data_IF_444198545213
#
_entry.id   IF_444198545213
#
_cell.length_a   1.000
_cell.length_b   1.000
_cell.length_c   1.000
_cell.angle_alpha   90.00
_cell.angle_beta   90.00
_cell.angle_gamma   90.00
#
_symmetry.space_group_name_H-M   'P 1'
#
loop_
_entity.id
_entity.type
_entity.pdbx_description
1 polymer ?
#
# COMPACT_ATOMS: atom_id res chain seq x y z
N UNK A 1 -34.50 -5.69 -8.14
CA UNK A 1 -33.48 -5.77 -9.53
C UNK A 1 -32.95 -4.44 -9.33
N UNK A 2 -33.70 -3.82 -9.51
CA UNK A 2 -33.16 -2.44 -9.46
C UNK A 2 -32.43 -1.89 -8.36
N UNK A 3 -32.39 -2.13 -7.75
CA UNK A 3 -31.63 -1.45 -6.63
C UNK A 3 -30.22 -2.28 -6.41
N UNK A 4 -30.35 -3.56 -6.61
CA UNK A 4 -29.51 -4.47 -6.78
C UNK A 4 -28.58 -3.84 -8.45
N UNK A 5 -28.80 -3.66 -9.08
CA UNK A 5 -28.26 -2.85 -10.56
C UNK A 5 -27.72 -1.35 -10.04
N UNK A 6 -28.51 -0.61 -9.31
CA UNK A 6 -28.13 0.41 -8.85
C UNK A 6 -26.36 0.41 -8.18
N UNK A 7 -26.55 -0.49 -7.03
CA UNK A 7 -25.56 -0.47 -6.20
C UNK A 7 -24.43 -1.26 -7.19
N UNK A 8 -24.35 -1.65 -7.55
CA UNK A 8 -23.65 -2.65 -8.63
C UNK A 8 -22.50 -1.41 -9.38
N UNK A 9 -23.61 0.03 -10.20
CA UNK A 9 -23.14 0.84 -10.85
C UNK A 9 -22.01 1.65 -9.94
N UNK A 10 -22.93 1.89 -8.42
CA UNK A 10 -22.00 2.56 -7.25
C UNK A 10 -21.20 2.30 -7.15
N UNK A 11 -20.72 1.00 -6.48
CA UNK A 11 -19.50 0.58 -6.54
C UNK A 11 -18.46 0.49 -7.38
N UNK A 12 -19.29 0.11 -8.39
CA UNK A 12 -17.95 0.17 -9.92
C UNK A 12 -17.71 1.76 -10.01
N UNK A 13 -18.69 2.66 -9.97
CA UNK A 13 -17.73 4.09 -10.17
C UNK A 13 -16.56 4.59 -8.94
N UNK A 14 -17.50 4.09 -7.65
CA UNK A 14 -16.36 4.59 -6.40
C UNK A 14 -14.97 3.63 -6.84
N UNK A 15 -14.74 1.93 -6.93
CA UNK A 15 -13.60 1.60 -7.36
C UNK A 15 -12.93 2.24 -8.40
N UNK A 16 -13.49 2.87 -9.57
CA UNK A 16 -12.58 3.57 -10.55
C UNK A 16 -12.78 4.84 -9.86
N UNK A 17 -12.97 5.42 -9.12
CA UNK A 17 -12.77 7.12 -8.66
C UNK A 17 -11.51 6.58 -7.34
N UNK A 18 -11.50 5.45 -6.84
CA UNK A 18 -10.13 5.27 -5.79
C UNK A 18 -9.41 5.03 -6.83
N UNK A 19 -9.36 4.36 -7.80
CA UNK A 19 -7.95 3.67 -8.86
C UNK A 19 -7.23 5.06 -9.14
N UNK A 20 -8.21 5.80 -9.75
CA UNK A 20 -8.06 7.56 -10.31
C UNK A 20 -7.50 8.13 -8.90
N UNK A 21 -7.68 8.12 -8.31
CA UNK A 21 -7.14 8.94 -6.69
C UNK A 21 -5.59 8.24 -6.43
N UNK A 22 -5.59 7.09 -6.25
CA UNK A 22 -4.89 6.31 -5.79
C UNK A 22 -3.32 6.38 -6.70
N UNK A 23 -3.85 6.89 -7.84
CA UNK A 23 -3.15 7.17 -9.33
C UNK A 23 -2.76 8.74 -9.45
N UNK A 24 -3.75 9.33 -9.16
CA UNK A 24 -3.07 11.10 -8.98
C UNK A 24 -2.31 11.37 -7.73
N UNK A 25 -2.25 11.11 -6.46
CA UNK A 25 -1.44 11.28 -5.90
C UNK A 25 0.02 10.68 -5.17
N UNK A 26 0.49 9.50 -6.00
CA UNK A 26 1.59 8.48 -6.17
C UNK A 26 2.89 9.33 -6.45
N UNK A 27 3.21 10.62 -7.01
CA UNK A 27 3.67 11.68 -7.67
C UNK A 27 4.47 12.23 -6.22
N UNK A 28 3.17 12.30 -5.25
CA UNK A 28 3.08 13.20 -3.63
C UNK A 28 4.10 11.89 -3.02
N UNK A 29 3.59 10.78 -2.59
CA UNK A 29 4.08 10.12 -1.84
C UNK A 29 5.54 9.54 -2.49
N UNK A 30 5.82 9.82 -3.95
CA UNK A 30 7.25 9.54 -3.86
C UNK A 30 8.41 10.50 -3.53
N UNK A 31 7.62 11.67 -3.61
CA UNK A 31 8.62 12.84 -3.37
C UNK A 31 8.98 12.81 -1.90
N UNK A 32 7.69 12.64 -0.90
CA UNK A 32 7.98 12.40 0.59
C UNK A 32 8.98 10.63 0.78
N UNK A 33 8.92 9.58 0.34
CA UNK A 33 9.33 8.40 0.40
C UNK A 33 10.68 8.86 0.05
N UNK A 34 11.18 9.65 -0.91
CA UNK A 34 12.56 10.38 -1.15
C UNK A 34 12.97 11.11 -0.41
N UNK A 35 12.35 11.96 0.40
CA UNK A 35 12.71 12.55 1.37
C UNK A 35 13.49 12.33 2.77
N UNK A 36 12.20 11.20 2.78
CA UNK A 36 12.10 10.37 4.51
C UNK A 36 13.90 9.43 4.11
N UNK A 37 14.16 8.85 2.85
CA UNK A 37 14.74 8.40 2.73
C UNK A 37 16.17 8.38 2.07
N UNK A 38 16.78 9.63 2.07
CA UNK A 38 17.55 10.28 1.20
C UNK A 38 19.00 9.36 0.48
N UNK A 39 18.81 8.36 0.03
CA UNK A 39 20.09 7.33 -0.77
C UNK A 39 20.46 8.27 -1.83
N UNK A 40 19.80 9.05 -2.89
CA UNK A 40 20.29 10.03 -3.56
C UNK A 40 21.99 10.80 -2.72
N UNK A 41 21.73 11.72 -1.68
CA UNK A 41 22.68 11.99 -0.34
C UNK A 41 24.17 10.81 -0.66
N UNK A 42 23.70 9.64 -0.18
CA UNK A 42 24.66 8.79 -0.32
C UNK A 42 25.49 8.69 -0.98
N UNK A 43 25.08 8.38 -2.18
CA UNK A 43 25.15 8.10 -3.34
C UNK A 43 26.29 9.06 -4.12
N UNK A 44 25.58 10.46 -3.94
CA UNK A 44 26.40 11.57 -4.03
C UNK A 44 28.03 11.85 -3.64
N UNK A 45 27.44 11.55 -2.19
CA UNK A 45 28.86 11.18 -1.18
C UNK A 45 30.07 10.27 -1.87
N UNK A 46 29.65 8.65 -1.70
CA UNK A 46 30.27 7.76 -2.01
C UNK A 46 31.09 8.16 -4.04
N UNK A 47 29.94 9.24 -4.57
CA UNK A 47 31.19 9.82 -5.60
C UNK A 47 32.57 10.68 -5.54
N UNK A 48 32.34 11.38 -4.19
CA UNK A 48 33.17 12.87 -4.15
C UNK A 48 34.06 12.44 -3.37
N UNK A 49 34.07 11.02 -2.32
CA UNK A 49 34.90 10.49 -1.52
C UNK A 49 36.00 9.87 -2.61
N UNK A 50 37.21 10.91 -1.26
CA UNK A 50 38.26 10.15 -1.81
C UNK A 50 38.84 8.57 -1.77
N UNK A 51 39.07 7.91 -2.90
CA UNK A 51 39.67 6.54 -3.01
C UNK A 51 40.82 5.70 -2.14
N UNK A 52 41.78 7.16 -1.32
CA UNK A 52 42.72 6.66 0.25
C UNK A 52 41.34 6.47 1.12
N UNK A 53 40.12 6.90 1.27
CA UNK A 53 39.26 6.72 2.74
C UNK A 53 38.58 5.54 2.60
N UNK A 54 39.01 4.37 2.52
CA UNK A 54 38.70 2.84 2.36
C UNK A 54 37.62 2.69 3.37
N UNK A 55 37.86 2.88 4.53
CA UNK A 55 36.72 2.66 5.72
C UNK A 55 35.69 3.57 5.40
N UNK A 56 35.43 4.44 5.26
CA UNK A 56 34.41 5.52 5.25
C UNK A 56 32.96 5.29 3.93
N UNK A 57 34.31 4.67 2.90
CA UNK A 57 34.01 4.24 1.51
C UNK A 57 32.62 3.02 1.92
N UNK A 58 33.38 2.00 2.73
CA UNK A 58 32.69 0.92 3.32
C UNK A 58 31.98 1.30 3.70
N UNK A 59 31.74 2.24 4.82
CA UNK A 59 30.57 2.34 6.15
C UNK A 59 29.53 2.81 4.72
N UNK A 60 29.63 4.21 4.29
CA UNK A 60 28.85 4.62 3.22
C UNK A 60 27.97 3.45 2.32
N UNK A 61 28.83 2.71 1.40
CA UNK A 61 28.14 1.72 0.76
C UNK A 61 27.02 0.75 1.88
N UNK A 62 27.47 0.24 3.29
CA UNK A 62 26.64 -0.56 3.57
C UNK A 62 25.31 0.38 4.25
N UNK A 63 25.48 1.58 4.42
CA UNK A 63 24.16 2.89 4.79
C UNK A 63 23.49 2.56 2.91
N UNK A 64 24.33 2.90 2.11
CA UNK A 64 22.99 2.65 0.92
C UNK A 64 22.73 1.31 0.66
N UNK A 65 23.48 0.35 1.07
CA UNK A 65 22.81 -1.31 1.04
C UNK A 65 21.35 -1.16 2.27
N UNK A 66 21.40 -0.87 3.26
CA UNK A 66 20.30 -0.55 4.20
C UNK A 66 18.98 -0.03 3.61
N UNK A 67 19.38 1.44 3.58
CA UNK A 67 18.94 2.58 2.93
C UNK A 67 17.93 2.08 1.46
N UNK A 68 18.48 1.42 0.81
CA UNK A 68 17.98 0.81 -0.78
C UNK A 68 16.95 -0.08 -0.15
N UNK A 69 17.18 -1.28 0.51
CA UNK A 69 16.27 -2.25 1.20
C UNK A 69 15.22 -1.53 1.80
N UNK A 70 15.50 -0.79 2.70
CA UNK A 70 14.34 -0.22 3.45
C UNK A 70 13.62 0.72 2.87
N UNK A 71 13.83 1.75 1.77
CA UNK A 71 13.76 2.43 0.65
C UNK A 71 12.24 1.26 -0.34
N UNK A 72 12.81 0.48 -0.66
CA UNK A 72 12.12 -0.71 -1.47
C UNK A 72 10.87 -1.50 -1.14
N UNK A 73 11.09 -1.65 0.67
CA UNK A 73 9.92 -2.21 1.47
C UNK A 73 9.09 -1.11 1.64
N UNK A 74 9.42 -0.31 2.29
CA UNK A 74 8.69 1.00 2.53
C UNK A 74 7.51 1.30 1.31
N UNK A 75 8.43 1.67 0.32
CA UNK A 75 7.73 2.04 -0.89
C UNK A 75 6.24 0.68 -0.92
N UNK A 76 6.80 -0.47 -1.14
CA UNK A 76 5.44 -1.65 -1.24
C UNK A 76 4.57 -1.51 -0.49
N UNK A 77 5.19 -1.20 0.71
CA UNK A 77 4.14 -1.56 2.03
C UNK A 77 3.13 -0.03 2.01
N UNK A 78 3.72 0.67 2.09
CA UNK A 78 3.11 2.56 1.48
C UNK A 78 2.23 2.32 0.39
N UNK A 79 2.33 1.90 -0.50
CA UNK A 79 1.93 1.51 -1.81
C UNK A 79 0.37 1.01 -1.47
N UNK A 80 0.54 -0.17 -0.60
CA UNK A 80 -0.58 -1.36 -0.41
C UNK A 80 -1.75 -0.43 0.67
N UNK A 81 -0.72 -0.09 1.75
CA UNK A 81 -1.67 0.47 3.06
C UNK A 81 -2.60 2.29 2.30
N UNK A 82 -1.94 2.32 1.06
CA UNK A 82 -2.57 3.66 0.50
C UNK A 82 -3.49 2.85 -0.30
N UNK A 83 -3.81 2.05 -0.85
CA UNK A 83 -5.18 1.28 -1.42
C UNK A 83 -6.23 1.52 -0.72
N UNK A 84 -5.50 0.85 0.65
CA UNK A 84 -7.02 -0.01 1.57
C UNK A 84 -7.60 1.77 2.08
N UNK A 85 -6.43 2.36 2.27
CA UNK A 85 -6.82 4.13 2.85
C UNK A 85 -7.78 4.80 1.99
N UNK A 86 -7.35 4.83 0.29
CA UNK A 86 -8.22 5.75 -0.30
C UNK A 86 -9.37 4.57 -0.70
N UNK A 87 -9.31 3.06 -0.54
CA UNK A 87 -10.57 2.67 -1.00
C UNK A 87 -11.46 2.66 -0.11
N UNK A 88 -11.11 2.37 1.32
CA UNK A 88 -12.14 2.62 2.40
C UNK A 88 -12.53 4.33 2.45
N UNK A 89 -12.20 5.03 2.41
CA UNK A 89 -12.41 7.06 2.40
C UNK A 89 -13.56 6.86 1.31
N UNK A 90 -12.88 6.57 -0.10
CA UNK A 90 -14.10 6.87 -1.27
C UNK A 90 -14.67 5.84 -1.28
N UNK A 91 -14.95 4.58 -0.63
CA UNK A 91 -16.05 3.76 -0.21
C UNK A 91 -17.46 4.53 0.72
N UNK A 92 -16.11 5.59 2.00
CA UNK A 92 -17.39 5.38 3.02
C UNK A 92 -18.45 7.00 2.10
N UNK A 93 -17.28 7.39 1.51
CA UNK A 93 -18.15 8.94 0.62
C UNK A 93 -19.47 8.03 -0.53
N UNK A 94 -18.73 7.44 -1.03
CA UNK A 94 -19.89 6.87 -2.34
C UNK A 94 -20.93 6.12 -1.70
N UNK A 95 -21.07 5.46 -0.58
CA UNK A 95 -22.48 5.01 0.40
C UNK A 95 -23.03 6.50 0.19
N UNK A 96 -22.69 7.52 0.93
CA UNK A 96 -22.90 8.54 1.38
C UNK A 96 -23.94 9.03 0.21
N UNK A 97 -22.93 9.12 -1.06
CA UNK A 97 -23.66 9.97 -2.09
C UNK A 97 -24.66 8.53 -2.64
N UNK A 98 -24.85 7.84 -2.42
CA UNK A 98 -25.57 6.40 -2.90
C UNK A 98 -26.87 6.72 -2.39
N UNK A 99 -26.58 6.62 -0.88
CA UNK A 99 -28.06 7.03 0.22
C UNK A 99 -28.65 8.31 0.21
N UNK A 100 -27.88 9.61 -0.35
CA UNK A 100 -28.57 10.73 -0.88
C UNK A 100 -29.22 10.71 -1.91
N UNK A 101 -28.75 9.46 -3.30
CA UNK A 101 -29.58 9.14 -4.30
C UNK A 101 -30.74 9.06 -3.68
N UNK A 102 -31.24 8.76 -3.02
CA UNK A 102 -32.22 7.57 -2.58
C UNK A 102 -33.48 8.64 -1.84
N UNK A 103 -33.22 9.57 -1.58
CA UNK A 103 -34.39 10.94 -0.88
C UNK A 103 -34.47 12.27 -2.16
N UNK A 104 -35.42 12.13 -2.72
CA UNK A 104 -36.00 12.66 -3.82
C UNK A 104 -36.30 14.30 -3.01
N UNK A 105 -36.73 14.92 -1.83
CA UNK A 105 -37.15 15.79 -1.83
C UNK A 105 -36.34 16.87 -1.20
N UNK A 106 -35.60 18.11 -2.09
CA UNK A 106 -34.80 19.14 -1.96
C UNK A 106 -35.68 20.60 -1.68
N UNK A 107 -35.72 20.56 -0.33
CA UNK A 107 -35.79 22.21 0.81
C UNK A 107 -34.78 22.94 0.95
N UNK A 108 -34.95 23.90 0.49
CA UNK A 108 -33.82 25.75 1.06
C UNK A 108 -32.99 24.81 2.31
N UNK A 109 -33.00 24.49 3.47
CA UNK A 109 -32.01 24.04 4.04
C UNK A 109 -31.46 22.71 4.16
N UNK A 110 -32.12 21.76 3.01
CA UNK A 110 -31.21 20.87 2.15
C UNK A 110 -30.02 21.25 1.29
N UNK A 111 -30.11 21.94 0.99
CA UNK A 111 -28.62 22.97 0.09
C UNK A 111 -28.13 23.44 1.11
N UNK A 112 -27.94 23.48 2.28
CA UNK A 112 -27.35 23.91 3.06
C UNK A 112 -26.39 22.97 3.94
N UNK A 113 -27.48 22.19 3.81
CA UNK A 113 -26.95 20.53 4.63
C UNK A 113 -25.82 19.85 3.54
N UNK A 114 -26.37 20.26 2.17
CA UNK A 114 -25.36 19.05 1.11
C UNK A 114 -24.16 20.00 0.68
N UNK A 115 -24.28 21.48 0.91
CA UNK A 115 -22.21 21.64 1.14
C UNK A 115 -21.81 21.57 1.80
N UNK A 116 -22.46 21.54 3.52
CA UNK A 116 -21.64 20.95 4.70
C UNK A 116 -21.39 19.45 4.40
N UNK A 117 -22.11 18.79 3.85
CA UNK A 117 -21.95 17.50 3.57
C UNK A 117 -20.48 17.23 2.65
N UNK A 118 -20.38 17.72 1.37
CA UNK A 118 -19.52 18.24 0.55
C UNK A 118 -17.81 18.54 1.03
N UNK A 119 -18.07 19.95 1.85
CA UNK A 119 -17.21 19.97 3.19
C UNK A 119 -16.46 19.16 3.41
N UNK A 120 -17.53 18.65 4.37
CA UNK A 120 -16.58 17.23 4.88
C UNK A 120 -16.34 16.23 4.22
N UNK A 121 -16.76 16.24 2.82
CA UNK A 121 -16.49 14.96 2.17
C UNK A 121 -14.31 15.47 1.90
N UNK A 122 -14.88 16.89 1.63
CA UNK A 122 -13.22 17.00 0.98
C UNK A 122 -12.22 16.78 2.41
N UNK A 123 -12.71 17.68 3.77
CA UNK A 123 -12.08 17.72 4.74
C UNK A 123 -11.77 16.07 4.97
N UNK A 124 -12.27 15.25 5.22
CA UNK A 124 -12.41 14.04 5.27
C UNK A 124 -11.08 13.55 4.48
N UNK A 125 -10.87 13.92 2.94
CA UNK A 125 -10.04 13.04 2.24
C UNK A 125 -8.47 13.97 2.66
N UNK A 126 -8.92 15.55 2.59
CA UNK A 126 -7.36 15.96 2.47
C UNK A 126 -7.21 15.78 3.84
N UNK A 127 -7.73 15.59 5.42
CA UNK A 127 -6.70 15.15 6.60
C UNK A 127 -6.64 13.37 6.45
N UNK A 128 -6.59 12.42 6.02
CA UNK A 128 -6.64 11.73 5.76
C UNK A 128 -5.07 11.10 5.05
N UNK A 129 -4.98 12.00 4.24
CA UNK A 129 -4.09 11.59 2.94
C UNK A 129 -2.79 12.59 3.58
N UNK A 130 -2.94 13.99 4.17
CA UNK A 130 -2.68 14.35 4.56
C UNK A 130 -1.60 13.85 6.22
N UNK A 131 -2.14 13.23 7.00
CA UNK A 131 -1.74 12.05 7.77
C UNK A 131 -1.02 11.21 7.42
N UNK A 132 -1.59 10.52 6.47
CA UNK A 132 -0.68 9.67 5.84
C UNK A 132 0.84 9.68 4.95
N UNK A 133 0.44 11.09 4.44
CA UNK A 133 2.14 11.71 4.01
C UNK A 133 3.16 11.88 5.12
N UNK A 134 2.62 12.26 5.68
CA UNK A 134 3.53 13.73 6.63
C UNK A 134 3.66 12.92 7.77
N UNK A 135 2.53 11.58 8.42
CA UNK A 135 3.04 11.14 10.06
C UNK A 135 3.18 9.39 9.61
N UNK A 136 2.11 8.64 8.97
CA UNK A 136 2.09 7.43 8.85
C UNK A 136 3.32 7.26 7.98
N UNK A 137 3.54 7.68 7.08
CA UNK A 137 4.86 7.49 6.51
C UNK A 137 6.06 7.42 7.23
N UNK A 138 5.86 8.18 7.74
CA UNK A 138 7.24 8.40 8.69
C UNK A 138 7.41 6.88 9.58
N UNK A 139 6.00 6.43 10.42
CA UNK A 139 5.86 5.56 11.39
C UNK A 139 5.91 4.16 10.35
N UNK A 140 5.44 4.06 9.45
CA UNK A 140 5.66 2.76 8.30
C UNK A 140 7.45 2.48 8.04
N UNK A 141 8.00 3.79 7.44
CA UNK A 141 9.58 3.90 7.63
C UNK A 141 10.06 3.09 8.41
N UNK A 142 9.45 3.44 9.84
CA UNK A 142 10.52 3.23 11.38
C UNK A 142 10.21 1.63 11.10
N UNK A 143 9.59 1.16 11.24
CA UNK A 143 8.59 -0.53 11.10
C UNK A 143 9.19 -0.65 10.36
N UNK A 144 9.53 -0.72 9.37
CA UNK A 144 10.35 -1.12 8.13
C UNK A 144 12.10 -1.19 8.37
N UNK A 145 12.53 -0.03 8.89
CA UNK A 145 13.93 0.23 8.90
C UNK A 145 14.27 -0.61 10.29
N UNK A 146 13.64 -1.15 11.61
CA UNK A 146 13.88 -2.05 12.32
C UNK A 146 13.94 -3.11 11.69
N UNK A 147 13.01 -3.98 10.84
CA UNK A 147 13.19 -4.90 10.52
C UNK A 147 14.36 -5.19 9.58
N UNK A 148 14.50 -4.45 8.52
CA UNK A 148 15.45 -4.39 7.54
C UNK A 148 17.28 -4.01 8.71
N UNK A 149 17.35 -3.50 9.65
CA UNK A 149 18.56 -3.29 10.54
C UNK A 149 18.87 -5.07 11.30
N UNK A 150 17.35 -5.53 11.97
CA UNK A 150 17.60 -6.47 12.69
C UNK A 150 17.90 -7.78 11.96
N UNK A 151 17.74 -8.12 10.26
CA UNK A 151 17.80 -9.14 9.53
C UNK A 151 18.77 -9.47 9.34
N UNK A 152 19.43 -10.73 10.24
CA UNK A 152 20.48 -11.32 10.10
C UNK A 152 21.24 -11.38 9.13
N UNK A 153 20.84 -12.18 8.20
CA UNK A 153 21.05 -12.01 6.44
C UNK A 153 21.55 -11.48 6.09
N UNK A 154 20.76 -10.05 5.60
CA UNK A 154 21.44 -9.22 5.39
C UNK A 154 22.37 -8.10 5.93
N UNK A 155 22.39 -8.09 7.24
CA UNK A 155 23.77 -7.76 8.50
C UNK A 155 24.94 -8.79 7.60
N UNK A 156 24.84 -9.94 7.25
CA UNK A 156 25.60 -10.76 6.82
C UNK A 156 26.23 -10.02 5.53
N UNK A 157 25.18 -10.30 4.22
CA UNK A 157 25.98 -9.24 3.34
C UNK A 157 26.62 -8.16 3.40
N UNK A 158 28.14 -8.37 3.00
CA UNK A 158 28.99 -7.09 3.09
C UNK A 158 29.33 -6.77 1.39
N UNK A 159 29.13 -5.30 1.29
CA UNK A 159 29.37 -5.05 -0.15
C UNK A 159 30.71 -4.93 -0.74
N UNK A 160 31.28 -4.68 1.03
CA UNK A 160 32.83 -4.69 0.06
C UNK A 160 33.29 -5.62 -0.42
N UNK A 161 33.04 -7.10 -0.09
CA UNK A 161 33.55 -8.33 -0.48
C UNK A 161 33.38 -8.72 -1.84
N UNK A 162 32.44 -7.96 -2.61
CA UNK A 162 31.97 -8.26 -3.67
C UNK A 162 31.43 -9.35 -4.25
N UNK A 163 30.64 -10.26 -3.45
CA UNK A 163 30.12 -11.14 -3.31
C UNK A 163 28.77 -11.13 -4.44
N UNK A 164 28.67 -11.72 -5.16
CA UNK A 164 27.74 -12.16 -6.29
C UNK A 164 26.55 -12.64 -4.87
N UNK A 165 25.74 -11.90 -5.35
CA UNK A 165 23.96 -12.54 -4.70
C UNK A 165 23.45 -13.66 -5.84
N UNK A 166 22.97 -14.74 -5.31
CA UNK A 166 22.45 -15.78 -6.30
C UNK A 166 20.87 -15.24 -6.41
N UNK A 167 19.99 -15.86 -7.09
CA UNK A 167 18.47 -15.63 -7.39
C UNK A 167 17.90 -15.71 -6.06
N UNK A 168 18.17 -17.01 -5.67
CA UNK A 168 17.84 -18.06 -4.26
C UNK A 168 18.08 -17.29 -3.40
N UNK A 169 19.27 -16.41 -3.05
CA UNK A 169 19.60 -15.80 -1.83
C UNK A 169 18.70 -14.64 -1.56
N UNK A 170 18.58 -13.60 -2.56
CA UNK A 170 17.62 -12.62 -3.09
C UNK A 170 16.51 -12.78 -2.32
N UNK A 171 15.60 -13.95 -3.01
CA UNK A 171 14.76 -14.18 -2.78
C UNK A 171 13.99 -14.87 -1.63
N UNK A 172 14.70 -15.59 -1.03
CA UNK A 172 15.30 -16.18 0.62
C UNK A 172 14.94 -14.58 0.90
N UNK A 173 16.12 -13.69 1.16
CA UNK A 173 15.91 -12.32 1.70
C UNK A 173 14.80 -11.42 1.57
N UNK A 174 14.49 -11.57 0.96
CA UNK A 174 13.19 -10.72 0.42
C UNK A 174 12.00 -11.05 0.95
N UNK A 175 11.95 -12.50 0.96
CA UNK A 175 10.33 -13.13 1.78
C UNK A 175 10.71 -12.98 3.17
N UNK A 176 12.02 -13.21 3.48
CA UNK A 176 12.33 -13.03 4.96
C UNK A 176 12.00 -11.80 5.66
N UNK A 177 12.51 -10.58 5.00
CA UNK A 177 12.19 -9.35 5.24
C UNK A 177 10.74 -9.18 4.76
N UNK A 178 9.88 -9.81 4.03
CA UNK A 178 8.59 -9.18 3.81
C UNK A 178 8.03 -10.35 4.99
N UNK A 179 7.90 -11.06 5.27
CA UNK A 179 7.31 -11.65 6.36
C UNK A 179 7.80 -11.31 7.91
N UNK A 180 8.53 -10.80 7.97
CA UNK A 180 9.18 -9.75 9.39
C UNK A 180 8.34 -8.30 9.24
N UNK A 181 8.20 -7.85 7.99
CA UNK A 181 7.52 -6.93 7.95
C UNK A 181 5.80 -7.02 8.09
N UNK A 182 5.28 -7.76 7.31
CA UNK A 182 3.75 -8.44 7.93
C UNK A 182 3.62 -8.67 9.33
N UNK A 183 2.05 -8.70 9.83
CA UNK A 183 1.28 -8.87 10.72
C UNK A 183 1.96 -9.63 11.12
N UNK A 184 2.11 -9.82 12.35
CA UNK A 184 2.79 -11.22 13.71
C UNK A 184 1.18 -11.92 13.50
N UNK A 185 1.58 -13.50 13.14
CA UNK A 185 0.31 -14.08 13.86
C UNK A 185 -0.30 -14.32 14.68
N UNK A 186 0.26 -13.49 15.78
CA UNK A 186 -0.74 -12.97 17.18
C UNK A 186 -1.49 -12.11 16.92
N UNK A 187 -0.67 -10.91 16.22
CA UNK A 187 -2.11 -9.67 15.82
C UNK A 187 -3.14 -10.21 14.74
N UNK A 188 -2.93 -11.14 13.61
CA UNK A 188 -3.72 -12.13 13.35
C UNK A 188 -4.90 -12.71 13.85
N UNK A 189 -4.80 -13.29 14.85
CA UNK A 189 -5.38 -14.22 15.96
C UNK A 189 -6.24 -13.35 16.32
N UNK A 190 -5.38 -12.21 16.87
CA UNK A 190 -6.26 -11.28 17.71
C UNK A 190 -7.44 -10.48 16.80
N UNK A 191 -7.30 -9.67 15.70
CA UNK A 191 -8.32 -9.34 14.64
C UNK A 191 -9.16 -10.77 14.35
N UNK A 192 -9.05 -11.70 14.15
CA UNK A 192 -9.99 -12.93 14.16
C UNK A 192 -11.26 -12.98 14.88
N UNK A 193 -10.64 -12.75 16.31
CA UNK A 193 -11.42 -12.69 17.62
C UNK A 193 -12.22 -11.60 18.23
N UNK A 194 -11.63 -9.95 17.43
CA UNK A 194 -11.83 -8.89 17.71
C UNK A 194 -11.28 -8.94 18.62
N UNK A 195 -9.77 -9.12 19.26
CA UNK A 195 -9.20 -8.68 20.10
C UNK A 195 -8.09 -7.81 19.96
N UNK A 196 -8.10 -6.50 21.06
CA UNK A 196 -7.21 -5.37 20.81
C UNK A 196 -6.20 -5.96 20.97
N UNK A 197 -5.25 -5.62 20.11
CA UNK A 197 -3.38 -6.03 20.41
C UNK A 197 -2.94 -4.57 20.01
N UNK A 198 -1.14 -4.57 21.00
CA UNK A 198 -0.72 -3.17 20.68
C UNK A 198 -0.45 -3.12 18.88
N UNK A 199 -0.33 -4.59 18.47
CA UNK A 199 0.25 -4.28 16.92
C UNK A 199 -0.80 -4.03 15.94
N UNK A 200 -2.40 -4.61 16.20
CA UNK A 200 -3.16 -4.27 15.39
C UNK A 200 -3.40 -2.82 16.11
N UNK A 201 -3.57 -2.43 16.81
CA UNK A 201 -3.78 -0.98 17.01
C UNK A 201 -2.69 0.27 15.74
N UNK A 202 -1.25 -0.34 16.12
CA UNK A 202 -0.43 0.07 14.79
C UNK A 202 -0.56 0.10 13.72
N UNK A 203 -1.10 -1.11 12.96
CA UNK A 203 -1.42 -1.05 11.96
C UNK A 203 -2.60 -0.57 11.63
N UNK A 204 -3.69 0.02 12.02
CA UNK A 204 -4.83 0.88 12.02
C UNK A 204 -4.35 1.94 12.06
N UNK A 205 -3.68 2.43 12.93
CA UNK A 205 -2.86 4.13 12.74
C UNK A 205 -1.96 4.44 11.81
N UNK A 206 -1.64 3.25 11.09
CA UNK A 206 -0.95 3.76 9.50
C UNK A 206 -1.67 4.09 8.58
N UNK A 207 -3.04 4.15 8.71
CA UNK A 207 -4.46 4.17 7.58
C UNK A 207 -4.83 5.26 8.43
N UNK A 208 -5.45 5.73 9.82
CA UNK A 208 -5.72 7.09 10.48
C UNK A 208 -5.07 7.51 11.80
N UNK A 209 -5.57 8.77 11.98
CA UNK A 209 -5.29 8.80 13.71
C UNK A 209 -5.61 8.60 14.66
N UNK A 210 -4.74 8.24 15.69
CA UNK A 210 -5.77 8.23 16.83
C UNK A 210 -6.64 8.99 17.66
N UNK A 211 -6.68 10.71 17.72
CA UNK A 211 -7.30 11.09 18.38
C UNK A 211 -8.26 12.18 17.83
N UNK A 212 -9.16 12.41 18.05
CA UNK A 212 -10.75 13.09 17.63
C UNK A 212 -9.27 14.53 17.36
N UNK A 213 -9.34 15.74 16.67
CA UNK A 213 -8.68 16.78 16.45
C UNK A 213 -9.90 17.78 16.86
N UNK A 214 -9.39 19.00 17.95
CA UNK A 214 -10.06 19.77 18.43
C UNK A 214 -11.07 20.84 17.19
N UNK A 215 -12.12 20.84 17.80
CA UNK A 215 -12.70 21.84 16.49
C UNK A 215 -13.51 21.13 14.77
N UNK A 216 -13.22 19.78 14.87
CA UNK A 216 -13.42 19.11 13.77
C UNK A 216 -14.80 19.27 13.79
N UNK A 217 -15.36 18.83 12.23
CA UNK A 217 -16.90 19.13 11.86
C UNK A 217 -17.41 17.38 12.68
N UNK A 218 -18.39 17.46 12.94
CA UNK A 218 -19.63 16.54 13.17
C UNK A 218 -19.51 15.91 11.61
N UNK A 219 -20.30 16.05 11.05
CA UNK A 219 -20.29 15.35 10.04
C UNK A 219 -18.67 14.75 9.32
N UNK A 220 -17.63 15.56 9.52
CA UNK A 220 -16.11 14.89 9.46
C UNK A 220 -15.94 13.86 10.51
N UNK A 221 -16.29 13.80 11.90
CA UNK A 221 -16.37 12.62 12.84
C UNK A 221 -16.85 11.82 12.58
N UNK A 222 -18.37 11.96 12.02
CA UNK A 222 -19.04 10.88 11.36
C UNK A 222 -18.13 9.82 10.44
N UNK A 223 -17.93 10.52 9.45
CA UNK A 223 -16.98 9.85 8.17
C UNK A 223 -15.66 9.30 8.92
N UNK A 224 -14.77 9.63 10.07
CA UNK A 224 -13.65 9.29 10.74
C UNK A 224 -14.27 8.15 11.31
N UNK A 225 -15.16 7.88 12.04
CA UNK A 225 -16.20 6.78 12.65
C UNK A 225 -16.31 5.67 11.46
N UNK A 226 -16.87 5.44 10.45
CA UNK A 226 -17.17 5.00 9.50
C UNK A 226 -15.89 4.20 9.65
N UNK A 227 -14.83 5.20 9.25
CA UNK A 227 -13.91 4.34 8.58
C UNK A 227 -13.01 3.92 9.65
N UNK A 228 -13.30 4.22 10.81
CA UNK A 228 -12.25 3.46 12.26
C UNK A 228 -13.35 2.25 12.43
N UNK A 229 -14.66 1.91 12.27
CA UNK A 229 -15.29 0.74 12.39
C UNK A 229 -14.34 -0.30 10.79
N UNK A 230 -14.75 0.29 9.93
CA UNK A 230 -14.28 -0.73 9.16
C UNK A 230 -12.99 -1.33 9.01
N UNK A 231 -11.93 -0.25 9.35
CA UNK A 231 -10.43 -0.52 10.12
C UNK A 231 -10.78 -1.50 11.52
N UNK A 232 -11.86 -1.89 12.10
CA UNK A 232 -11.81 -2.62 13.18
C UNK A 232 -12.30 -3.83 12.84
N UNK A 233 -13.21 -3.86 11.79
CA UNK A 233 -13.70 -4.97 11.22
C UNK A 233 -13.13 -5.90 10.77
N UNK A 234 -13.44 -7.26 11.16
CA UNK A 234 -12.59 -8.85 10.87
C UNK A 234 -12.70 -8.77 9.33
N UNK A 235 -12.39 -7.87 8.28
CA UNK A 235 -12.33 -8.10 7.02
C UNK A 235 -11.17 -7.14 6.89
N UNK A 236 -10.48 -6.26 7.71
CA UNK A 236 -9.30 -5.05 7.12
C UNK A 236 -7.87 -6.49 7.69
N UNK A 237 -7.73 -7.09 8.51
CA UNK A 237 -6.31 -7.73 8.74
C UNK A 237 -6.13 -8.88 7.28
N UNK A 238 -7.80 -9.67 6.93
CA UNK A 238 -6.90 -10.63 5.37
C UNK A 238 -6.57 -9.65 4.20
N UNK A 239 -7.79 -8.32 4.20
CA UNK A 239 -7.41 -7.33 2.80
C UNK A 239 -6.19 -7.03 3.20
N UNK A 240 -5.41 -6.31 4.11
CA UNK A 240 -4.32 -5.75 4.05
C UNK A 240 -2.99 -7.45 4.20
N UNK A 241 -3.57 -8.60 4.39
CA UNK A 241 -2.12 -9.51 3.75
C UNK A 241 -2.29 -9.66 2.55
N UNK A 242 -3.61 -9.96 2.40
CA UNK A 242 -3.91 -10.03 0.99
C UNK A 242 -3.03 -9.39 0.02
N UNK A 243 -3.61 -8.33 -0.24
CA UNK A 243 -3.09 -7.03 -0.65
C UNK A 243 -1.33 -6.44 -0.70
N UNK A 244 -0.88 -7.16 0.24
CA UNK A 244 0.70 -6.77 0.61
C UNK A 244 1.13 -7.79 -0.17
N UNK A 245 0.68 -9.05 0.18
CA UNK A 245 1.34 -10.27 -0.22
C UNK A 245 0.96 -10.69 -1.52
N UNK A 246 0.03 -10.08 -2.75
CA UNK A 246 0.12 -9.60 -3.56
C UNK A 246 1.29 -8.97 -4.53
N UNK A 247 0.99 -7.92 -3.64
CA UNK A 247 1.74 -6.79 -4.23
C UNK A 247 3.64 -6.93 -4.26
N UNK A 248 3.89 -7.24 -3.04
CA UNK A 248 5.19 -8.27 -2.70
C UNK A 248 5.47 -9.02 -3.66
N UNK A 249 5.05 -10.36 -3.81
CA UNK A 249 5.20 -11.45 -4.49
C UNK A 249 5.17 -10.80 -6.11
N UNK A 250 4.31 -9.89 -6.49
CA UNK A 250 4.79 -9.68 -7.90
C UNK A 250 5.97 -8.97 -7.78
N UNK A 251 6.04 -7.84 -7.43
CA UNK A 251 7.16 -6.86 -7.05
C UNK A 251 8.88 -8.03 -7.23
N UNK A 252 8.79 -8.71 -6.20
CA UNK A 252 9.97 -9.75 -6.14
C UNK A 252 10.34 -10.45 -7.56
N UNK A 253 9.41 -10.88 -7.85
CA UNK A 253 9.54 -11.67 -9.09
C UNK A 253 10.31 -10.54 -10.14
N UNK A 254 9.05 -9.45 -10.20
CA UNK A 254 9.88 -8.53 -11.56
C UNK A 254 11.22 -7.98 -11.36
N UNK A 255 11.81 -7.75 -9.96
CA UNK A 255 12.99 -7.81 -9.63
C UNK A 255 13.75 -8.77 -10.02
N UNK A 256 13.52 -9.46 -10.03
CA UNK A 256 14.23 -10.94 -10.14
C UNK A 256 14.51 -10.85 -11.18
N UNK A 257 13.30 -10.97 -12.76
CA UNK A 257 13.54 -10.71 -13.72
C UNK A 257 14.65 -9.60 -14.24
N UNK A 258 14.38 -8.69 -13.61
CA UNK A 258 15.46 -7.14 -13.83
C UNK A 258 16.73 -7.83 -14.26
N UNK A 259 17.29 -8.41 -12.19
CA UNK A 259 18.63 -8.62 -11.57
C UNK A 259 19.09 -10.09 -12.78
N UNK A 260 18.04 -10.88 -13.08
CA UNK A 260 18.44 -12.39 -13.29
C UNK A 260 18.10 -12.43 -14.95
N UNK A 261 17.38 -11.83 -15.63
CA UNK A 261 16.13 -11.77 -16.78
C UNK A 261 15.25 -12.52 -16.55
N UNK A 262 14.33 -12.76 -17.89
CA UNK A 262 13.09 -13.16 -17.63
C UNK A 262 13.24 -14.38 -17.31
N UNK A 263 11.97 -14.87 -16.41
CA UNK A 263 12.03 -15.74 -15.90
C UNK A 263 10.99 -16.95 -16.60
N UNK A 264 9.90 -16.25 -17.39
CA UNK A 264 9.31 -17.01 -18.57
C UNK A 264 9.69 -16.20 -19.85
N UNK A 265 9.47 -17.62 -20.80
CA UNK A 265 10.27 -17.19 -22.04
C UNK A 265 8.92 -15.77 -22.97
N UNK A 266 8.82 -15.20 -23.43
CA UNK A 266 8.72 -14.22 -24.44
C UNK A 266 7.68 -15.01 -25.24
N UNK A 267 6.25 -14.76 -25.16
CA UNK A 267 5.87 -15.47 -26.54
C UNK A 267 6.19 -15.35 -28.14
N UNK A 268 7.60 -15.14 -28.49
CA UNK A 268 8.15 -15.45 -29.69
C UNK A 268 7.31 -16.31 -30.50
N UNK A 269 6.98 -15.41 -31.77
CA UNK A 269 6.28 -16.33 -32.55
C UNK A 269 6.98 -17.39 -32.88
N UNK A 270 6.85 -18.64 -33.10
CA UNK A 270 7.59 -19.66 -33.61
C UNK A 270 8.68 -19.70 -34.57
N UNK A 271 9.71 -19.25 -34.20
CA UNK A 271 10.92 -19.92 -34.68
C UNK A 271 11.42 -21.05 -34.11
N UNK A 272 11.45 -22.11 -35.20
CA UNK A 272 12.09 -23.64 -34.18
C UNK A 272 13.43 -23.79 -33.49
N UNK A 273 13.93 -22.93 -33.34
CA UNK A 273 15.34 -22.64 -32.72
C UNK A 273 15.49 -22.22 -31.45
N UNK A 274 14.77 -21.24 -30.77
CA UNK A 274 14.93 -20.35 -29.59
C UNK A 274 15.54 -21.28 -28.45
N UNK A 275 16.91 -20.58 -28.68
CA UNK A 275 17.50 -21.57 -27.33
C UNK A 275 17.02 -20.87 -26.20
N UNK A 276 17.14 -21.75 -24.89
CA UNK A 276 16.51 -21.72 -23.55
C UNK A 276 17.02 -20.06 -22.99
N UNK A 277 15.91 -19.35 -22.44
CA UNK A 277 16.51 -17.59 -22.17
C UNK A 277 17.62 -17.71 -20.71
N UNK A 278 18.41 -17.40 -21.24
CA UNK A 278 19.99 -17.61 -20.26
C UNK A 278 19.78 -17.12 -19.55
N UNK A 279 19.92 -17.55 -18.14
CA UNK A 279 19.45 -16.20 -16.81
C UNK A 279 21.10 -15.50 -17.01
N UNK A 280 20.93 -14.15 -16.70
CA UNK A 280 21.95 -13.30 -16.38
C UNK A 280 23.37 -13.90 -15.77
N UNK A 281 24.06 -14.04 -15.09
CA UNK A 281 25.34 -14.04 -14.12
C UNK A 281 25.04 -13.17 -13.13
N UNK A 282 24.94 -13.81 -11.56
CA UNK A 282 24.85 -13.01 -10.34
C UNK A 282 25.77 -11.71 -10.12
N UNK A 283 24.79 -10.82 -10.07
CA UNK A 283 25.50 -9.50 -9.91
C UNK A 283 25.94 -9.44 -8.40
N UNK A 284 27.17 -8.48 -8.37
CA UNK A 284 27.73 -8.33 -7.03
C UNK A 284 26.74 -7.45 -6.09
N UNK A 285 26.69 -7.42 -5.17
CA UNK A 285 25.65 -6.55 -4.56
C UNK A 285 25.60 -5.16 -4.40
N UNK A 286 26.66 -4.34 -5.05
CA UNK A 286 26.44 -3.28 -4.74
C UNK A 286 25.77 -2.97 -6.22
N UNK A 287 25.46 -3.77 -7.62
CA UNK A 287 24.57 -4.16 -8.50
C UNK A 287 23.12 -3.89 -8.26
N UNK A 288 23.16 -4.53 -7.28
CA UNK A 288 21.55 -4.88 -6.56
C UNK A 288 20.66 -3.60 -5.97
N UNK A 289 21.46 -2.64 -5.54
CA UNK A 289 21.31 -1.32 -5.17
C UNK A 289 20.61 -0.50 -6.25
N UNK A 290 21.03 -0.07 -7.59
CA UNK A 290 20.47 0.56 -8.37
C UNK A 290 19.22 -0.06 -9.16
N UNK A 291 19.04 -1.50 -8.97
CA UNK A 291 17.90 -2.18 -9.59
C UNK A 291 16.75 -2.23 -8.19
N UNK A 292 16.96 -2.42 -7.07
CA UNK A 292 15.78 -1.89 -6.27
C UNK A 292 15.73 -0.43 -6.54
N UNK A 293 16.36 0.34 -6.72
CA UNK A 293 15.88 1.61 -7.23
C UNK A 293 15.09 1.94 -8.51
N UNK A 294 15.67 1.45 -9.51
CA UNK A 294 14.93 1.14 -10.26
C UNK A 294 13.41 0.84 -10.78
N UNK A 295 13.16 -0.80 -10.10
CA UNK A 295 12.36 -1.27 -9.06
C UNK A 295 11.10 0.11 -8.53
N UNK A 296 11.21 0.50 -7.55
CA UNK A 296 10.23 1.53 -7.08
C UNK A 296 10.35 2.87 -7.75
N UNK A 297 11.04 3.13 -8.95
CA UNK A 297 11.08 4.20 -9.32
C UNK A 297 9.76 4.06 -10.33
N UNK A 298 9.83 2.78 -10.99
CA UNK A 298 8.56 2.03 -12.48
C UNK A 298 7.18 2.27 -11.39
N UNK A 299 7.27 1.51 -9.93
CA UNK A 299 5.87 1.43 -9.18
C UNK A 299 5.51 3.01 -8.69
N UNK A 300 6.16 3.68 -8.49
CA UNK A 300 5.85 5.34 -8.17
C UNK A 300 5.50 6.60 -9.19
N UNK A 301 6.31 6.45 -10.31
CA UNK A 301 6.87 7.43 -11.44
C UNK A 301 5.39 7.24 -12.67
N UNK A 302 5.54 5.95 -13.14
CA UNK A 302 4.46 5.67 -13.97
C UNK A 302 3.08 6.35 -14.04
N UNK A 303 2.41 6.78 -14.61
CA UNK A 303 1.06 7.59 -14.07
C UNK A 303 0.34 7.25 -15.62
N UNK A 304 0.71 6.01 -16.12
CA UNK A 304 -0.50 5.55 -17.42
C UNK A 304 -1.38 4.50 -17.26
N UNK A 305 -2.53 4.33 -17.93
CA UNK A 305 -3.05 2.69 -17.88
C UNK A 305 -2.23 1.34 -18.70
N UNK A 306 -1.18 1.71 -18.77
CA UNK A 306 -0.41 0.22 -19.00
C UNK A 306 1.00 0.58 -18.10
N UNK A 307 0.84 1.10 -16.77
CA UNK A 307 1.75 1.71 -15.82
C UNK A 307 2.06 0.31 -14.93
N UNK A 308 3.09 0.19 -14.28
CA UNK A 308 3.29 -0.77 -13.19
C UNK A 308 2.16 -0.53 -12.40
N UNK A 309 2.27 0.34 -11.67
CA UNK A 309 1.07 1.47 -10.50
C UNK A 309 -0.15 0.65 -11.19
N UNK A 310 -0.58 0.74 -12.04
CA UNK A 310 -2.11 0.59 -13.02
C UNK A 310 -2.41 -0.44 -13.03
N UNK A 311 -1.31 -1.44 -13.27
CA UNK A 311 -1.11 -3.18 -13.09
C UNK A 311 -1.72 -3.78 -11.43
N UNK A 312 -0.61 -3.43 -10.82
CA UNK A 312 -0.41 -3.74 -9.15
C UNK A 312 -1.79 -3.15 -8.31
N UNK A 313 -2.60 -2.32 -9.04
CA UNK A 313 -3.68 -1.54 -8.33
C UNK A 313 -4.98 -2.42 -9.19
N UNK A 314 -4.53 -2.70 -10.03
CA UNK A 314 -6.07 -3.87 -10.71
C UNK A 314 -5.88 -5.39 -10.17
N UNK A 315 -4.65 -5.90 -9.99
CA UNK A 315 -4.49 -7.26 -9.43
C UNK A 315 -5.00 -6.59 -7.93
N UNK A 316 -4.61 -5.66 -7.61
CA UNK A 316 -5.34 -5.71 -5.64
C UNK A 316 -6.40 -5.43 -5.90
N UNK A 317 -7.50 -4.90 -6.35
CA UNK A 317 -8.80 -4.58 -7.07
C UNK A 317 -9.25 -6.05 -7.52
N UNK A 318 -8.81 -6.89 -7.62
CA UNK A 318 -9.25 -7.98 -7.94
C UNK A 318 -9.17 -9.33 -6.75
N UNK A 319 -8.71 -8.64 -5.99
CA UNK A 319 -9.10 -9.34 -5.22
C UNK A 319 -9.88 -9.48 -4.03
N UNK A 320 -10.50 -10.98 -3.77
CA UNK A 320 -11.67 -10.73 -2.95
C UNK A 320 -11.69 -10.49 -1.69
N UNK A 321 -10.62 -10.81 -0.75
CA UNK A 321 -10.56 -10.13 0.66
C UNK A 321 -10.40 -8.82 0.53
N UNK A 322 -9.75 -8.02 -0.72
CA UNK A 322 -9.76 -6.49 -0.85
C UNK A 322 -11.51 -5.96 -1.08
N UNK A 323 -11.47 -6.56 -2.05
CA UNK A 323 -13.08 -6.18 -2.47
C UNK A 323 -13.88 -5.80 -1.15
N UNK A 324 -14.40 -7.47 -0.91
CA UNK A 324 -15.30 -7.27 0.56
C UNK A 324 -15.22 -6.79 1.68
N UNK A 325 -13.63 -6.00 1.53
CA UNK A 325 -13.10 -5.02 3.02
C UNK A 325 -13.85 -3.68 2.55
N UNK A 326 -13.79 -2.66 1.85
CA UNK A 326 -14.20 -1.67 0.95
C UNK A 326 -15.71 -1.79 0.68
N UNK A 327 -16.39 -2.90 0.59
CA UNK A 327 -17.71 -3.10 0.19
C UNK A 327 -18.32 -3.25 1.30
N UNK A 328 -17.77 -3.80 1.87
CA UNK A 328 -18.73 -3.98 3.11
C UNK A 328 -19.41 -2.76 3.69
N UNK A 329 -18.85 -1.52 3.37
CA UNK A 329 -19.28 -0.67 4.50
C UNK A 329 -21.05 -0.16 3.88
N UNK A 330 -21.33 -0.88 2.29
CA UNK A 330 -22.74 -0.43 1.72
C UNK A 330 -23.92 -1.58 1.99
N UNK A 331 -23.27 -2.28 3.01
CA UNK A 331 -23.68 -3.50 3.39
C UNK A 331 -23.81 -3.76 5.39
N UNK A 332 -23.61 -2.89 5.84
CA UNK A 332 -23.18 -3.12 7.20
C UNK A 332 -24.54 -2.12 8.07
N UNK A 333 -25.55 -1.65 7.42
CA UNK A 333 -26.44 -1.26 7.74
C UNK A 333 -28.04 -1.71 7.12
N UNK A 334 -27.95 -3.33 6.80
CA UNK A 334 -28.69 -3.59 6.20
C UNK A 334 -29.65 -4.46 8.00
N UNK A 335 -28.77 -4.12 8.31
CA UNK A 335 -29.04 -5.50 9.85
C UNK A 335 -29.78 -4.44 11.31
N UNK A 336 -29.81 -3.34 10.95
CA UNK A 336 -29.95 -2.36 11.83
C UNK A 336 -31.72 -1.53 11.40
N UNK A 337 -32.38 -2.40 10.37
CA UNK A 337 -33.91 -2.33 10.42
C UNK A 337 -34.99 -2.76 11.53
N UNK A 338 -35.00 -2.07 12.51
CA UNK A 338 -36.10 -2.98 13.61
C UNK A 338 -37.80 -3.26 13.00
N UNK A 339 -38.02 -2.56 11.80
CA UNK A 339 -39.36 -2.56 11.23
C UNK A 339 -39.36 -3.55 10.09
N UNK A 340 -39.31 -4.82 10.51
CA UNK A 340 -40.06 -5.88 9.46
C UNK A 340 -40.76 -6.62 10.74
N UNK A 341 -42.27 -6.44 11.08
CA UNK A 341 -43.23 -6.68 12.10
C UNK A 341 -43.28 -8.21 11.72
N UNK A 342 -43.02 -9.02 12.52
CA UNK A 342 -43.82 -10.61 12.95
C UNK A 342 -44.87 -10.49 12.40
N UNK A 343 -45.12 -11.47 11.56
CA UNK A 343 -46.03 -12.23 10.89
C UNK A 343 -46.39 -12.94 10.29
N UNK A 344 -45.93 -14.26 10.84
CA UNK A 344 -46.34 -15.44 10.70
C UNK A 344 -47.38 -15.95 11.01
N UNK A 345 -48.56 -16.33 9.91
CA UNK A 345 -49.35 -16.92 9.71
C UNK A 345 -49.35 -18.09 8.66
#
# INVERSE_FOLDING_TARGET
MAEHQRLQLALGSTADESRATVRRFLPRLKTRLYQLLDLESVVQELKTLDKTQKSKRNALWEDAKLLAFTRYLTALVAFGLWHLLVFAQVSIIGKRVFEKSKSLELSDRQKQREEAEEQAHHAFLTSGLEYFLDEALGKIKAHVEAVVKENKQLQAWKVSRKAAVTADELNELLQALFLAVLPSPAAVAAAEKQEDSAELHKWREFLIYPDKQQGQDEHVISLLNDLWDLLESNLFMPALQHSLGFLCGNAFQDLDDVVYGPSKPEPQVVEDNAEPPKKKPAPPLAKLIPCLQAEMNKLLLSSGPDSYAAKYSQGVGEMEAFRNFYEAIFFEQSAQDPYMGSTLI
#
